data_IF_685576511668
#
_entry.id   IF_685576511668
#
_cell.length_a   1.000
_cell.length_b   1.000
_cell.length_c   1.000
_cell.angle_alpha   90.00
_cell.angle_beta   90.00
_cell.angle_gamma   90.00
#
_symmetry.space_group_name_H-M   'P 1'
#
loop_
_entity.id
_entity.type
_entity.pdbx_description
1 polymer ?
2 non-polymer ?
3 non-polymer ?
4 water ?
#
# COMPACT_ATOMS: atom_id res chain seq x y z
N UNK A 20 -3.78 -6.35 -15.07
CA UNK A 20 -3.91 -4.87 -15.19
C UNK A 20 -3.63 -4.16 -13.88
N UNK A 21 -3.77 -4.86 -12.72
CA UNK A 21 -3.35 -4.18 -11.50
C UNK A 21 -1.88 -3.73 -11.56
N UNK A 22 -1.10 -4.39 -12.43
CA UNK A 22 0.30 -4.05 -12.75
C UNK A 22 0.58 -2.57 -13.10
N UNK A 23 -0.41 -1.89 -13.68
CA UNK A 23 -0.32 -0.45 -14.06
C UNK A 23 -0.33 0.46 -12.84
N UNK A 24 -0.73 -0.10 -11.69
CA UNK A 24 -0.74 0.65 -10.42
C UNK A 24 0.66 0.81 -9.80
N UNK A 25 1.62 0.03 -10.29
CA UNK A 25 2.94 0.05 -9.66
C UNK A 25 3.58 1.36 -10.05
N UNK A 26 4.10 2.07 -9.05
CA UNK A 26 4.68 3.37 -9.20
C UNK A 26 3.73 4.46 -8.72
N UNK A 27 2.46 4.12 -8.52
CA UNK A 27 1.50 5.13 -7.96
C UNK A 27 1.79 5.39 -6.49
N UNK A 28 1.55 6.61 -6.04
CA UNK A 28 1.47 6.86 -4.60
C UNK A 28 0.10 6.46 -4.04
N UNK A 29 0.03 6.30 -2.73
CA UNK A 29 -1.25 5.96 -2.08
C UNK A 29 -1.25 6.55 -0.68
N UNK A 30 -2.44 6.76 -0.16
CA UNK A 30 -2.58 7.34 1.16
C UNK A 30 -3.03 6.26 2.14
N UNK A 31 -2.31 6.14 3.25
CA UNK A 31 -2.62 5.06 4.21
C UNK A 31 -3.93 5.37 4.94
N UNK A 32 -4.88 4.44 4.87
CA UNK A 32 -6.16 4.58 5.60
C UNK A 32 -6.21 3.79 6.88
N UNK A 33 -5.64 2.59 6.88
CA UNK A 33 -5.44 1.83 8.11
C UNK A 33 -4.00 1.38 8.10
N UNK A 34 -3.37 1.43 9.27
CA UNK A 34 -1.91 1.23 9.41
C UNK A 34 -1.43 0.01 8.64
N UNK A 35 -0.39 0.21 7.84
CA UNK A 35 0.15 -0.83 6.95
C UNK A 35 1.39 -1.45 7.54
N UNK A 36 1.38 -2.75 7.75
CA UNK A 36 2.54 -3.44 8.29
C UNK A 36 2.69 -4.80 7.64
N UNK A 37 3.10 -5.77 8.46
CA UNK A 37 3.48 -7.08 7.91
C UNK A 37 2.34 -7.81 7.22
N UNK A 38 1.15 -7.77 7.82
CA UNK A 38 -0.01 -8.62 7.42
C UNK A 38 -1.39 -7.93 7.53
N UNK A 39 -1.39 -6.61 7.41
CA UNK A 39 -2.63 -5.87 7.28
C UNK A 39 -2.32 -4.45 6.87
N UNK A 40 -3.35 -3.75 6.37
CA UNK A 40 -3.19 -2.37 5.95
C UNK A 40 -4.16 -2.08 4.80
N UNK A 41 -4.51 -0.83 4.66
CA UNK A 41 -5.41 -0.39 3.59
C UNK A 41 -4.95 0.97 3.14
N UNK A 42 -4.99 1.16 1.83
CA UNK A 42 -4.60 2.47 1.28
C UNK A 42 -5.64 2.95 0.28
N UNK A 43 -5.64 4.26 0.01
CA UNK A 43 -6.48 4.87 -1.03
C UNK A 43 -5.63 5.09 -2.30
N UNK A 44 -6.01 4.43 -3.39
CA UNK A 44 -5.20 4.33 -4.60
C UNK A 44 -6.15 4.50 -5.83
N UNK A 45 -5.93 5.53 -6.67
CA UNK A 45 -6.83 5.82 -7.83
C UNK A 45 -8.32 5.86 -7.39
N UNK A 46 -8.55 6.44 -6.22
CA UNK A 46 -9.91 6.70 -5.78
C UNK A 46 -10.62 5.51 -5.14
N UNK A 47 -9.90 4.39 -5.02
CA UNK A 47 -10.46 3.18 -4.42
C UNK A 47 -9.69 2.75 -3.17
N UNK A 48 -10.29 1.86 -2.36
CA UNK A 48 -9.60 1.29 -1.21
C UNK A 48 -8.98 -0.06 -1.60
N UNK A 49 -7.68 -0.20 -1.40
CA UNK A 49 -6.92 -1.40 -1.69
C UNK A 49 -6.29 -1.94 -0.41
N UNK A 50 -6.25 -3.26 -0.29
CA UNK A 50 -5.39 -3.90 0.72
C UNK A 50 -3.95 -3.57 0.45
N UNK A 51 -3.15 -3.47 1.52
CA UNK A 51 -1.72 -3.16 1.37
C UNK A 51 -0.89 -3.84 2.45
N UNK A 52 0.35 -4.15 2.11
CA UNK A 52 1.32 -4.73 3.05
C UNK A 52 2.62 -3.95 2.87
N UNK A 53 3.44 -3.92 3.91
CA UNK A 53 4.74 -3.25 3.79
C UNK A 53 5.70 -4.12 2.99
N UNK A 54 6.56 -3.46 2.21
CA UNK A 54 7.62 -4.19 1.52
C UNK A 54 8.58 -4.88 2.52
N UNK A 55 8.84 -4.20 3.64
CA UNK A 55 9.64 -4.77 4.75
C UNK A 55 8.69 -4.93 5.93
N UNK A 56 8.40 -6.18 6.32
CA UNK A 56 7.37 -6.38 7.35
C UNK A 56 7.73 -5.83 8.74
N UNK A 57 8.96 -5.37 8.95
CA UNK A 57 9.24 -4.72 10.25
C UNK A 57 8.83 -3.24 10.27
N UNK A 58 8.44 -2.69 9.12
CA UNK A 58 8.20 -1.25 9.07
C UNK A 58 6.71 -0.98 8.98
N UNK A 59 6.15 -0.17 9.87
CA UNK A 59 4.73 0.15 9.79
C UNK A 59 4.59 1.59 9.26
N UNK A 60 3.62 1.77 8.37
CA UNK A 60 3.23 3.08 7.85
C UNK A 60 1.93 3.46 8.52
N UNK A 61 1.92 4.57 9.25
CA UNK A 61 0.72 4.89 10.00
C UNK A 61 -0.35 5.58 9.11
N UNK A 62 -1.61 5.51 9.54
CA UNK A 62 -2.71 6.24 8.91
C UNK A 62 -2.31 7.69 8.63
N UNK A 63 -2.58 8.13 7.40
CA UNK A 63 -2.28 9.48 6.93
C UNK A 63 -0.98 9.55 6.19
N UNK A 64 -0.11 8.55 6.35
CA UNK A 64 1.16 8.61 5.60
C UNK A 64 0.95 8.39 4.11
N UNK A 65 1.81 9.02 3.30
CA UNK A 65 1.82 8.74 1.85
C UNK A 65 2.92 7.72 1.54
N UNK A 66 2.56 6.65 0.82
CA UNK A 66 3.51 5.62 0.42
C UNK A 66 3.53 5.47 -1.11
N UNK A 67 4.50 4.72 -1.62
CA UNK A 67 4.61 4.42 -3.04
C UNK A 67 4.32 2.92 -3.20
N UNK A 68 3.48 2.62 -4.19
CA UNK A 68 3.21 1.19 -4.54
C UNK A 68 4.38 0.68 -5.37
N UNK A 69 5.10 -0.31 -4.85
CA UNK A 69 6.26 -0.83 -5.58
C UNK A 69 6.10 -2.23 -6.17
N UNK A 70 4.97 -2.83 -5.85
CA UNK A 70 4.62 -4.16 -6.38
C UNK A 70 3.15 -4.41 -6.12
N UNK A 71 2.57 -5.33 -6.86
CA UNK A 71 1.18 -5.76 -6.60
C UNK A 71 1.26 -7.27 -6.58
N UNK A 72 0.71 -7.89 -5.54
CA UNK A 72 0.65 -9.35 -5.47
C UNK A 72 -0.83 -9.76 -5.42
N UNK A 73 -1.37 -10.28 -6.52
CA UNK A 73 -2.86 -10.52 -6.63
C UNK A 73 -3.55 -9.16 -6.64
N UNK A 74 -4.25 -8.82 -5.56
CA UNK A 74 -4.93 -7.55 -5.44
C UNK A 74 -4.42 -6.80 -4.19
N UNK A 75 -3.19 -7.13 -3.79
CA UNK A 75 -2.60 -6.47 -2.62
C UNK A 75 -1.47 -5.57 -3.07
N UNK A 76 -1.56 -4.32 -2.69
CA UNK A 76 -0.50 -3.40 -2.99
C UNK A 76 0.65 -3.60 -1.98
N UNK A 77 1.87 -3.70 -2.49
CA UNK A 77 3.03 -3.77 -1.61
C UNK A 77 3.68 -2.38 -1.69
N UNK A 78 3.81 -1.80 -0.52
CA UNK A 78 4.19 -0.36 -0.43
C UNK A 78 5.47 -0.08 0.29
N UNK A 79 6.07 1.05 -0.08
CA UNK A 79 7.29 1.50 0.59
C UNK A 79 7.29 3.02 0.69
N UNK A 80 8.40 3.56 1.15
CA UNK A 80 8.56 4.99 1.35
C UNK A 80 8.26 5.71 0.04
N UNK A 81 7.64 6.88 0.18
CA UNK A 81 7.29 7.65 -0.99
C UNK A 81 8.54 8.03 -1.77
N UNK A 82 8.47 7.80 -3.09
CA UNK A 82 9.43 8.32 -4.09
C UNK A 82 9.85 7.18 -4.97
X LIG B 1 -3.77 5.06 -12.04
X LIG C 1 11.78 1.01 8.62
X LIG D 1 6.70 -9.13 -6.86
X LIG E 1 1.22 9.08 -8.01
#
# INVERSE_FOLDING_TARGET
SNARPAIRKRLLKPKVLDSSPRALVGHRAEVLEDVGATSGQVRLDGSIWSARSMDPTHTFAEGEIVSVIDIQGTTAIVWKEA
ZN ZN
ZN ZN
ZN ZN
CL CL
#
